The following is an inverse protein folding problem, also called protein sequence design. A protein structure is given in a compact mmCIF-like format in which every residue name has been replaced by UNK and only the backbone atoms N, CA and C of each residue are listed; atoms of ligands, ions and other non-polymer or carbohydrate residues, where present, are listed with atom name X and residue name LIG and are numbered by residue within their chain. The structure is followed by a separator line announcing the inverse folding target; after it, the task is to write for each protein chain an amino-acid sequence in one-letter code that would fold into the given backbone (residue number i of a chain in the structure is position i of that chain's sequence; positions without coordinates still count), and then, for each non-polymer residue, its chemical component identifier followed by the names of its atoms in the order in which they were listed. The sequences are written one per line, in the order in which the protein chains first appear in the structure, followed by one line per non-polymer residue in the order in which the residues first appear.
data_IF_836751830155
#
_entry.id   IF_836751830155
#
_cell.length_a   1.000
_cell.length_b   1.000
_cell.length_c   1.000
_cell.angle_alpha   90.00
_cell.angle_beta   90.00
_cell.angle_gamma   90.00
#
_symmetry.space_group_name_H-M   'P 1'
#
loop_
_entity.id
_entity.type
_entity.pdbx_description
1 polymer ?
#
# COMPACT_ATOMS: atom_id res chain seq x y z
N UNK A 1 -0.20 -48.99 -23.46
CA UNK A 1 -1.52 -48.26 -23.34
C UNK A 1 -1.74 -47.54 -24.10
N UNK A 2 -2.99 -47.70 -24.47
CA UNK A 2 -3.30 -46.49 -25.29
C UNK A 2 -4.54 -45.95 -24.21
N UNK A 3 -4.49 -44.82 -23.91
CA UNK A 3 -5.46 -44.35 -23.37
C UNK A 3 -6.13 -42.99 -23.96
N UNK A 4 -7.20 -42.32 -24.00
CA UNK A 4 -7.94 -41.19 -24.07
C UNK A 4 -8.08 -40.23 -23.54
N UNK A 5 -7.74 -38.85 -24.04
CA UNK A 5 -7.05 -37.72 -23.44
C UNK A 5 -8.96 -36.63 -23.59
N UNK A 6 -8.53 -35.48 -22.49
CA UNK A 6 -9.35 -34.68 -22.77
C UNK A 6 -9.52 -34.15 -24.32
N UNK A 7 -9.16 -33.83 -24.60
CA UNK A 7 -9.24 -33.38 -26.18
C UNK A 7 -9.47 -34.38 -27.28
N UNK A 8 -10.16 -35.70 -26.28
CA UNK A 8 -10.35 -36.78 -27.53
C UNK A 8 -9.16 -37.55 -28.34
N UNK A 9 -8.00 -36.91 -27.70
CA UNK A 9 -6.57 -37.67 -28.55
C UNK A 9 -6.42 -38.77 -27.93
N UNK A 10 -5.80 -39.95 -28.44
CA UNK A 10 -5.25 -40.95 -28.17
C UNK A 10 -3.83 -40.78 -27.46
N UNK A 11 -2.89 -40.75 -26.05
CA UNK A 11 -1.98 -41.10 -25.70
C UNK A 11 -1.77 -42.34 -25.11
N UNK A 12 -0.14 -43.15 -25.51
CA UNK A 12 -0.14 -43.97 -25.36
C UNK A 12 1.27 -43.87 -23.94
N UNK A 13 0.98 -44.58 -23.27
CA UNK A 13 2.13 -45.11 -22.13
C UNK A 13 2.98 -46.28 -21.99
N UNK A 14 4.24 -46.82 -21.71
CA UNK A 14 4.64 -48.08 -22.23
C UNK A 14 5.84 -48.40 -20.99
N UNK A 15 6.22 -49.33 -20.28
CA UNK A 15 6.63 -49.55 -19.29
C UNK A 15 6.13 -50.30 -17.81
N UNK A 16 5.12 -51.20 -18.37
CA UNK A 16 4.36 -51.85 -17.20
C UNK A 16 4.83 -53.00 -17.41
N UNK A 17 4.74 -53.89 -16.20
CA UNK A 17 5.60 -55.27 -16.32
C UNK A 17 4.27 -56.20 -16.34
N UNK A 18 3.13 -56.05 -16.56
CA UNK A 18 2.13 -56.74 -16.41
C UNK A 18 1.17 -56.29 -17.89
N UNK A 19 0.43 -56.71 -18.36
CA UNK A 19 -0.64 -56.59 -19.57
C UNK A 19 -2.12 -55.99 -18.59
N UNK A 20 -2.04 -56.24 -17.79
CA UNK A 20 -3.32 -56.18 -16.46
C UNK A 20 -3.08 -54.80 -15.41
N UNK A 21 -1.62 -54.14 -15.31
CA UNK A 21 -1.15 -53.09 -14.58
C UNK A 21 -1.42 -51.89 -16.32
N UNK A 22 -0.83 -52.58 -17.16
CA UNK A 22 -1.05 -51.75 -18.31
C UNK A 22 -3.05 -50.95 -18.40
N UNK A 23 -3.45 -52.30 -18.20
CA UNK A 23 -4.89 -51.90 -18.68
C UNK A 23 -5.19 -51.36 -17.58
N UNK A 24 -5.25 -51.57 -15.93
CA UNK A 24 -5.92 -51.02 -14.76
C UNK A 24 -5.23 -50.12 -14.91
N UNK A 25 -4.23 -49.04 -15.27
CA UNK A 25 -3.86 -47.90 -15.49
C UNK A 25 -4.35 -47.07 -16.53
N UNK A 26 -4.92 -47.72 -17.73
CA UNK A 26 -5.39 -46.96 -18.98
C UNK A 26 -6.85 -46.57 -18.33
N UNK A 27 -7.60 -47.42 -17.29
CA UNK A 27 -9.05 -47.43 -17.18
C UNK A 27 -9.28 -46.20 -16.06
N UNK A 28 -7.86 -46.30 -15.44
CA UNK A 28 -7.74 -45.35 -13.88
C UNK A 28 -7.78 -43.81 -15.11
N UNK A 29 -6.97 -43.58 -15.93
CA UNK A 29 -7.23 -42.60 -16.42
C UNK A 29 -8.52 -42.05 -17.39
N UNK A 30 -9.00 -42.97 -17.67
CA UNK A 30 -10.27 -42.86 -18.58
C UNK A 30 -11.50 -42.42 -17.42
N UNK A 31 -11.50 -42.91 -15.99
CA UNK A 31 -12.04 -42.47 -15.33
C UNK A 31 -12.23 -41.11 -14.53
N UNK A 32 -10.37 -40.81 -14.56
CA UNK A 32 -10.41 -39.36 -14.45
C UNK A 32 -11.06 -38.56 -15.02
N UNK A 33 -10.66 -38.54 -16.76
CA UNK A 33 -11.36 -38.08 -17.59
C UNK A 33 -12.86 -38.12 -17.74
N UNK A 34 -13.66 -38.99 -17.91
CA UNK A 34 -14.89 -39.15 -16.89
C UNK A 34 -15.47 -38.65 -15.97
N UNK A 35 -14.54 -38.44 -15.01
CA UNK A 35 -14.62 -37.16 -14.04
C UNK A 35 -14.90 -36.09 -13.95
N UNK A 36 -13.67 -35.78 -15.19
CA UNK A 36 -12.98 -34.28 -15.80
C UNK A 36 -12.44 -34.08 -14.40
N UNK A 37 -11.90 -34.78 -13.76
CA UNK A 37 -10.63 -34.65 -12.44
C UNK A 37 -9.16 -34.53 -13.29
N UNK A 38 -9.24 -35.13 -14.30
CA UNK A 38 -7.70 -35.56 -15.67
C UNK A 38 -7.42 -34.35 -15.66
N UNK A 39 -6.09 -34.13 -14.98
CA UNK A 39 -4.75 -33.45 -15.24
C UNK A 39 -3.84 -33.91 -16.59
N UNK A 40 -3.10 -33.77 -17.41
CA UNK A 40 -1.83 -33.87 -17.93
C UNK A 40 -0.86 -34.12 -17.25
N UNK A 41 0.01 -35.08 -17.15
CA UNK A 41 0.95 -35.95 -15.87
C UNK A 41 2.26 -34.50 -16.39
N UNK A 42 2.01 -34.25 -17.65
CA UNK A 42 3.12 -33.40 -18.08
C UNK A 42 2.97 -32.02 -17.47
N UNK A 43 1.53 -31.33 -17.26
CA UNK A 43 1.18 -29.84 -17.11
C UNK A 43 0.88 -29.91 -15.13
N UNK A 44 1.05 -30.97 -14.95
CA UNK A 44 1.40 -31.38 -12.98
C UNK A 44 2.85 -30.76 -12.66
N UNK A 45 3.52 -31.65 -13.78
CA UNK A 45 5.48 -31.36 -13.18
C UNK A 45 5.92 -29.97 -13.26
N UNK A 46 5.04 -28.78 -13.79
CA UNK A 46 5.38 -27.73 -13.81
C UNK A 46 5.93 -27.34 -12.40
N UNK A 47 7.24 -26.56 -12.36
CA UNK A 47 7.29 -25.85 -11.37
C UNK A 47 6.33 -24.79 -10.49
N UNK A 48 6.96 -24.58 -9.33
CA UNK A 48 5.38 -23.47 -9.00
C UNK A 48 6.95 -22.00 -8.99
N UNK A 49 8.19 -21.77 -9.76
CA UNK A 49 8.69 -20.63 -9.76
C UNK A 49 8.55 -20.42 -11.58
N UNK A 50 8.30 -21.24 -12.37
CA UNK A 50 7.87 -20.88 -13.94
C UNK A 50 6.49 -20.89 -13.71
N UNK A 51 5.37 -21.29 -12.90
CA UNK A 51 4.23 -20.97 -12.60
C UNK A 51 3.70 -19.68 -12.39
N UNK A 52 4.80 -19.03 -11.07
CA UNK A 52 4.69 -17.91 -10.46
C UNK A 52 5.11 -16.74 -11.96
N UNK A 53 6.00 -17.13 -12.34
CA UNK A 53 6.57 -16.17 -14.07
C UNK A 53 5.97 -16.16 -14.95
N UNK A 54 4.77 -17.16 -15.15
CA UNK A 54 3.42 -17.03 -15.80
C UNK A 54 2.50 -15.97 -15.26
N UNK A 55 2.15 -16.50 -14.07
CA UNK A 55 1.06 -15.76 -12.97
C UNK A 55 1.33 -14.06 -13.17
N UNK A 56 2.90 -14.08 -13.41
CA UNK A 56 3.03 -12.42 -13.37
C UNK A 56 2.85 -11.88 -14.12
N UNK A 57 3.07 -12.42 -15.63
CA UNK A 57 3.40 -12.01 -16.71
C UNK A 57 2.01 -11.27 -17.08
N UNK A 58 0.86 -11.99 -16.08
CA UNK A 58 -0.78 -11.94 -16.77
C UNK A 58 -1.25 -10.84 -15.55
N UNK A 59 -0.74 -10.98 -14.62
CA UNK A 59 -1.30 -10.62 -13.65
C UNK A 59 -1.66 -8.84 -13.34
N UNK A 60 -2.71 -8.10 -13.59
CA UNK A 60 -3.27 -6.91 -13.44
C UNK A 60 -3.08 -6.62 -11.92
N UNK A 61 -2.01 -5.73 -11.80
CA UNK A 61 -2.11 -5.13 -10.44
C UNK A 61 -1.99 -3.72 -10.32
N UNK A 62 -1.99 -2.86 -9.01
CA UNK A 62 -1.45 -1.71 -9.01
C UNK A 62 -0.01 -1.37 -9.23
N UNK A 63 0.64 -0.45 -9.34
CA UNK A 63 2.20 -0.34 -9.35
C UNK A 63 2.65 -0.37 -7.76
N UNK A 64 1.90 -0.36 -6.58
CA UNK A 64 1.92 -0.42 -5.32
C UNK A 64 1.97 -2.01 -4.71
N UNK A 65 0.78 -2.89 -5.16
CA UNK A 65 0.01 -4.13 -4.83
C UNK A 65 1.58 -4.56 -5.96
N UNK A 66 1.83 -4.42 -6.85
CA UNK A 66 3.09 -5.31 -7.54
C UNK A 66 4.24 -4.87 -6.86
N UNK A 67 4.73 -3.45 -6.27
CA UNK A 67 6.21 -3.58 -5.49
C UNK A 67 5.76 -4.45 -4.26
N UNK A 68 4.40 -4.36 -3.37
CA UNK A 68 4.87 -5.58 -2.26
C UNK A 68 4.48 -7.33 -2.77
N UNK A 69 3.63 -7.09 -3.97
CA UNK A 69 4.36 -8.89 -4.22
C UNK A 69 5.45 -9.23 -4.60
N UNK A 70 6.09 -8.54 -5.38
CA UNK A 70 7.63 -8.71 -6.14
C UNK A 70 8.40 -9.32 -4.69
N UNK A 71 8.48 -8.11 -3.97
CA UNK A 71 9.11 -8.25 -2.32
C UNK A 71 8.69 -9.37 -1.85
N UNK A 72 7.68 -10.39 -1.52
CA UNK A 72 7.14 -11.12 -1.27
C UNK A 72 7.81 -12.32 -2.20
N UNK A 73 7.31 -12.02 -3.09
CA UNK A 73 8.02 -13.17 -3.87
C UNK A 73 9.38 -13.49 -3.48
N UNK A 74 9.85 -12.58 -3.85
CA UNK A 74 11.66 -12.47 -3.81
C UNK A 74 12.04 -13.01 -2.77
N UNK A 75 11.84 -12.60 -1.51
CA UNK A 75 12.14 -12.47 -0.41
C UNK A 75 11.91 -13.88 0.42
N UNK A 76 10.90 -14.28 0.30
CA UNK A 76 10.11 -15.82 0.78
C UNK A 76 9.44 -17.01 0.11
N UNK A 77 8.65 -16.56 -0.90
CA UNK A 77 8.22 -17.61 -1.66
C UNK A 77 9.07 -18.33 -2.55
N UNK A 78 10.32 -17.88 -3.16
CA UNK A 78 11.10 -18.28 -4.40
C UNK A 78 11.51 -18.71 -3.69
N UNK A 79 12.40 -18.24 -2.45
CA UNK A 79 13.55 -19.42 -1.81
C UNK A 79 12.86 -20.21 -1.65
N UNK A 80 11.52 -21.09 -0.89
CA UNK A 80 11.50 -22.10 -0.30
C UNK A 80 11.22 -23.17 -1.61
N UNK A 81 9.87 -22.23 -2.42
CA UNK A 81 9.18 -22.90 -3.53
C UNK A 81 9.65 -23.05 -4.85
N UNK A 82 10.13 -22.52 -5.32
CA UNK A 82 10.81 -22.50 -6.78
C UNK A 82 10.75 -23.27 -7.10
N UNK A 83 11.76 -24.13 -7.26
CA UNK A 83 12.48 -25.77 -7.79
C UNK A 83 11.36 -27.16 -7.62
N UNK A 84 10.50 -26.48 -6.59
CA UNK A 84 9.17 -27.63 -6.48
C UNK A 84 7.86 -27.35 -7.41
N UNK A 85 7.74 -28.83 -7.86
CA UNK A 85 6.63 -29.09 -9.02
C UNK A 85 5.66 -28.92 -8.05
N UNK A 86 4.44 -28.14 -8.36
CA UNK A 86 3.27 -28.12 -8.04
C UNK A 86 2.55 -28.93 -7.04
N UNK A 87 2.27 -29.67 -7.99
CA UNK A 87 1.97 -31.49 -7.60
C UNK A 87 2.38 -32.21 -6.38
N UNK A 88 4.01 -31.73 -6.06
CA UNK A 88 4.62 -32.13 -4.77
C UNK A 88 4.06 -31.10 -3.84
N UNK A 89 4.11 -29.69 -3.80
CA UNK A 89 3.26 -29.17 -2.83
C UNK A 89 2.07 -29.45 -2.61
N UNK A 90 1.30 -29.45 -3.50
CA UNK A 90 -0.20 -30.28 -3.53
C UNK A 90 -0.06 -31.25 -2.31
N UNK A 91 0.93 -32.40 -2.41
CA UNK A 91 0.41 -33.71 -1.60
C UNK A 91 1.53 -33.17 -0.48
N UNK A 92 2.34 -32.43 -0.37
CA UNK A 92 3.20 -32.29 1.02
C UNK A 92 2.46 -30.64 2.04
N UNK A 93 1.21 -30.86 2.63
CA UNK A 93 0.97 -29.97 3.69
C UNK A 93 1.57 -29.84 4.72
N UNK A 94 2.51 -31.10 5.16
CA UNK A 94 3.61 -31.10 6.46
C UNK A 94 4.67 -29.97 6.01
N UNK A 95 5.33 -29.67 4.84
CA UNK A 95 6.45 -28.72 4.11
C UNK A 95 5.61 -27.22 4.54
N UNK A 96 4.00 -27.02 3.88
CA UNK A 96 3.67 -26.01 3.90
C UNK A 96 3.60 -25.33 5.36
N UNK A 97 3.06 -26.03 6.26
CA UNK A 97 2.67 -25.88 7.53
C UNK A 97 4.34 -25.47 8.55
N UNK A 98 5.51 -26.41 7.98
CA UNK A 98 6.47 -26.14 8.35
C UNK A 98 7.20 -24.89 7.91
N UNK A 99 6.76 -24.66 6.61
CA UNK A 99 7.24 -23.41 6.22
C UNK A 99 6.63 -22.01 6.81
N UNK A 100 5.43 -22.31 7.00
CA UNK A 100 4.63 -21.05 8.12
C UNK A 100 5.65 -20.91 9.26
N UNK A 101 5.56 -22.00 10.18
CA UNK A 101 6.09 -21.85 11.05
C UNK A 101 7.59 -20.94 11.15
N UNK A 102 8.46 -21.44 9.91
CA UNK A 102 9.89 -20.60 9.62
C UNK A 102 9.30 -18.76 9.57
N UNK A 103 8.39 -18.44 9.04
CA UNK A 103 8.53 -17.43 8.99
C UNK A 103 7.62 -16.61 9.92
N UNK A 104 7.01 -17.60 10.89
CA UNK A 104 6.94 -16.74 12.08
C UNK A 104 7.93 -16.74 13.14
N UNK A 105 8.63 -17.15 12.63
CA UNK A 105 10.66 -17.37 13.93
C UNK A 105 10.83 -15.47 13.35
N UNK A 106 11.05 -15.37 11.80
CA UNK A 106 11.70 -14.52 11.26
C UNK A 106 11.34 -13.30 10.98
N UNK A 107 9.66 -12.86 11.13
CA UNK A 107 8.51 -12.07 10.81
C UNK A 107 7.29 -11.90 11.75
N UNK A 108 7.08 -10.75 11.60
CA UNK A 108 5.23 -10.34 12.72
C UNK A 108 4.53 -10.97 11.91
N UNK A 109 3.63 -11.45 12.94
CA UNK A 109 2.32 -12.51 12.56
C UNK A 109 1.26 -12.01 11.24
N UNK A 110 1.08 -10.15 10.95
CA UNK A 110 0.50 -10.06 9.79
C UNK A 110 1.35 -10.18 8.66
N UNK A 111 2.59 -9.66 9.31
CA UNK A 111 3.56 -10.31 7.85
C UNK A 111 3.47 -11.48 7.01
N UNK A 112 3.34 -12.49 8.23
CA UNK A 112 3.76 -14.16 7.52
C UNK A 112 2.19 -14.30 6.95
N UNK A 113 0.75 -13.70 7.47
CA UNK A 113 -0.42 -13.82 7.19
C UNK A 113 -1.11 -13.00 5.66
N UNK A 114 -0.05 -11.83 5.68
CA UNK A 114 0.11 -11.05 4.10
C UNK A 114 0.92 -11.96 2.95
N UNK A 115 2.08 -12.29 3.26
CA UNK A 115 2.83 -13.76 2.82
C UNK A 115 2.18 -15.21 2.40
N UNK A 116 1.90 -15.36 3.34
CA UNK A 116 0.68 -16.53 3.40
C UNK A 116 -0.23 -16.33 2.28
N UNK A 117 -0.66 -15.30 2.07
CA UNK A 117 -2.30 -14.77 1.68
C UNK A 117 -1.79 -14.71 0.02
N UNK A 118 -0.64 -14.74 -0.29
CA UNK A 118 -0.50 -14.15 -1.91
C UNK A 118 -0.06 -15.94 -2.08
N UNK A 119 0.85 -16.65 -1.36
CA UNK A 119 1.29 -17.95 -1.53
C UNK A 119 -0.33 -18.94 -1.97
N UNK A 120 -1.31 -18.27 -1.20
CA UNK A 120 -2.76 -19.18 -1.25
C UNK A 120 -3.17 -18.59 -2.12
N UNK A 121 -3.21 -17.35 -2.83
CA UNK A 121 -3.67 -16.57 -4.04
C UNK A 121 -2.90 -17.18 -4.99
N UNK A 122 -1.83 -17.63 -5.83
CA UNK A 122 -1.34 -18.33 -6.26
C UNK A 122 -1.71 -19.88 -6.54
N UNK A 123 -1.70 -20.52 -5.14
CA UNK A 123 -2.55 -22.30 -5.39
C UNK A 123 -4.07 -21.97 -5.88
N UNK A 124 -4.68 -20.87 -5.89
CA UNK A 124 -6.00 -21.03 -5.85
C UNK A 124 -6.18 -20.75 -7.51
N UNK A 125 -4.93 -19.65 -7.96
CA UNK A 125 -4.86 -19.25 -9.63
C UNK A 125 -4.31 -20.64 -10.23
N UNK A 126 -3.31 -21.65 -9.82
CA UNK A 126 -3.54 -23.00 -10.29
C UNK A 126 -4.47 -23.88 -10.25
N UNK A 127 -5.29 -24.23 -9.17
CA UNK A 127 -6.36 -25.06 -9.28
C UNK A 127 -7.47 -24.37 -10.51
N UNK A 128 -7.40 -22.91 -10.62
CA UNK A 128 -8.40 -22.52 -11.86
C UNK A 128 -8.24 -22.99 -13.19
N UNK A 129 -6.16 -22.88 -12.94
CA UNK A 129 -5.51 -23.27 -14.57
C UNK A 129 -5.15 -24.78 -14.60
N UNK A 130 -6.27 -25.64 -13.93
CA UNK A 130 -6.24 -27.22 -13.63
C UNK A 130 -4.86 -28.07 -13.35
N UNK A 131 -3.85 -27.11 -12.62
CA UNK A 131 -2.73 -27.50 -12.62
C UNK A 131 -2.47 -28.55 -11.65
N UNK A 132 -3.36 -28.05 -10.34
CA UNK A 132 -3.39 -29.07 -9.21
C UNK A 132 -4.96 -29.00 -8.74
N UNK A 133 -5.34 -30.07 -7.90
CA UNK A 133 -6.99 -30.42 -7.97
C UNK A 133 -7.45 -29.68 -7.04
N UNK A 134 -6.87 -29.07 -5.86
CA UNK A 134 -7.51 -28.48 -4.83
C UNK A 134 -6.09 -27.66 -4.15
N UNK A 135 -6.57 -26.86 -3.24
CA UNK A 135 -5.57 -25.52 -3.14
C UNK A 135 -5.13 -25.98 -1.48
N UNK A 136 -3.86 -26.58 -1.43
CA UNK A 136 -2.89 -27.00 -0.29
C UNK A 136 -3.25 -26.19 0.86
N UNK A 137 -3.29 -24.74 0.89
CA UNK A 137 -3.13 -23.71 1.38
C UNK A 137 -4.36 -24.11 2.76
N UNK A 138 -5.54 -24.43 1.71
CA UNK A 138 -6.60 -25.51 3.10
C UNK A 138 -6.14 -26.42 4.18
N UNK A 139 -6.56 -25.19 5.62
CA UNK A 139 -6.29 -26.02 6.97
C UNK A 139 -5.13 -25.42 7.60
N UNK A 140 -4.09 -24.88 6.81
CA UNK A 140 -2.86 -24.24 7.13
C UNK A 140 -3.07 -23.23 8.29
N UNK A 141 -2.83 -23.27 9.44
CA UNK A 141 -3.15 -22.57 10.36
C UNK A 141 -2.04 -21.37 10.45
N UNK A 142 -2.71 -20.19 10.18
CA UNK A 142 -2.25 -18.66 10.23
C UNK A 142 -2.51 -17.84 11.14
N UNK A 143 -1.42 -17.88 12.19
CA UNK A 143 -1.72 -16.20 13.45
C UNK A 143 -1.97 -15.13 12.68
N UNK A 144 -2.99 -14.26 12.66
CA UNK A 144 -2.73 -12.67 11.78
C UNK A 144 -2.45 -11.61 12.84
N UNK A 145 -2.17 -12.21 13.86
CA UNK A 145 -2.42 -11.01 15.74
C UNK A 145 -3.30 -10.86 16.04
N UNK A 146 -3.55 -11.25 17.38
CA UNK A 146 -4.15 -10.12 18.05
C UNK A 146 -3.97 -8.54 18.13
N UNK A 147 -4.88 -7.79 17.51
CA UNK A 147 -4.57 -6.40 17.75
C UNK A 147 -5.49 -5.98 18.72
N UNK A 148 -4.53 -5.61 20.17
CA UNK A 148 -5.31 -4.82 20.94
C UNK A 148 -5.21 -3.53 20.51
N UNK A 149 -6.23 -3.06 19.80
CA UNK A 149 -6.52 -2.23 19.54
C UNK A 149 -6.38 -0.30 20.13
N UNK A 150 -5.16 -0.50 20.88
CA UNK A 150 -5.23 0.74 22.04
C UNK A 150 -5.16 1.84 21.16
N UNK A 151 -6.15 2.66 20.68
CA UNK A 151 -6.81 3.74 19.84
C UNK A 151 -5.93 4.77 20.15
N UNK A 152 -4.93 5.22 20.54
CA UNK A 152 -4.49 6.40 21.21
C UNK A 152 -4.57 7.37 20.83
N UNK A 153 -5.64 8.25 20.99
CA UNK A 153 -6.06 9.27 19.90
C UNK A 153 -4.78 10.58 20.54
N UNK A 154 -4.10 11.34 19.72
CA UNK A 154 -3.30 12.47 20.46
C UNK A 154 -3.96 13.60 20.94
N UNK A 155 -4.10 14.10 22.06
CA UNK A 155 -4.81 15.12 22.37
C UNK A 155 -4.43 16.63 21.58
N UNK A 156 -5.23 17.63 21.80
CA UNK A 156 -4.67 18.92 21.10
C UNK A 156 -3.27 19.22 20.94
N UNK A 157 -2.66 19.50 22.35
CA UNK A 157 -1.21 19.67 22.95
C UNK A 157 -0.58 19.02 22.44
N UNK A 158 -0.41 17.79 22.52
CA UNK A 158 0.27 16.58 22.00
C UNK A 158 0.18 16.72 20.40
N UNK A 159 -0.68 16.80 19.71
CA UNK A 159 -0.58 17.40 17.82
C UNK A 159 0.36 18.92 18.20
N UNK A 160 0.19 19.77 18.77
CA UNK A 160 0.85 21.03 18.70
C UNK A 160 2.67 20.81 19.05
N UNK A 161 2.64 20.23 20.17
CA UNK A 161 3.74 19.72 20.46
C UNK A 161 4.25 18.92 19.19
N UNK A 162 3.91 18.07 18.25
CA UNK A 162 4.27 17.34 17.12
C UNK A 162 4.46 18.20 16.18
N UNK A 163 3.38 19.33 15.67
CA UNK A 163 3.49 20.17 14.80
C UNK A 163 5.30 21.07 14.92
N UNK A 164 5.07 21.63 16.14
CA UNK A 164 6.22 22.10 16.82
C UNK A 164 7.92 21.21 16.28
N UNK A 165 7.89 20.19 16.57
CA UNK A 165 9.20 19.34 16.40
C UNK A 165 8.99 19.09 15.20
N UNK A 166 8.13 19.04 14.09
CA UNK A 166 8.14 18.77 12.75
C UNK A 166 8.42 20.27 11.94
N UNK A 167 7.93 21.42 12.72
CA UNK A 167 8.54 23.05 12.03
C UNK A 167 10.41 22.86 11.92
N UNK A 168 10.89 22.29 13.18
CA UNK A 168 12.08 21.84 13.60
C UNK A 168 13.08 21.44 12.13
N UNK A 169 12.42 20.44 12.32
CA UNK A 169 13.06 19.63 10.75
C UNK A 169 12.67 19.99 9.57
N UNK A 170 11.35 20.20 8.95
CA UNK A 170 10.92 20.64 7.50
C UNK A 170 10.04 21.89 7.26
N UNK A 171 11.01 22.82 8.75
CA UNK A 171 10.13 24.26 8.84
C UNK A 171 8.77 24.55 8.46
N UNK A 172 8.07 25.62 7.92
CA UNK A 172 6.73 25.58 7.86
C UNK A 172 5.82 24.65 7.15
N UNK A 173 5.84 24.05 6.32
CA UNK A 173 5.40 22.93 5.34
C UNK A 173 5.13 21.71 6.82
N UNK A 174 6.37 20.87 7.23
CA UNK A 174 6.10 20.39 8.12
C UNK A 174 5.08 20.84 9.13
N UNK A 175 4.90 21.80 9.64
CA UNK A 175 3.96 22.21 10.85
C UNK A 175 2.54 22.21 10.51
N UNK A 176 2.05 22.56 9.07
CA UNK A 176 1.23 23.06 8.69
C UNK A 176 0.30 21.71 8.54
N UNK A 177 1.39 20.50 7.80
CA UNK A 177 0.59 19.06 7.45
C UNK A 177 0.90 18.41 8.31
N UNK A 178 1.39 18.72 9.81
CA UNK A 178 0.99 18.22 11.15
C UNK A 178 -0.48 18.36 11.40
N UNK A 179 -0.83 19.62 11.54
CA UNK A 179 -2.07 20.32 11.91
C UNK A 179 -3.04 20.02 10.92
N UNK A 180 -2.70 19.81 9.64
CA UNK A 180 -3.99 19.61 8.14
C UNK A 180 -3.98 17.77 8.67
N UNK A 181 -3.17 16.88 9.04
CA UNK A 181 -2.95 15.93 8.93
C UNK A 181 -4.03 15.19 10.30
N UNK A 182 -3.86 16.05 12.01
CA UNK A 182 -4.89 15.63 12.82
C UNK A 182 -5.87 16.75 12.66
N UNK A 183 -6.57 18.05 12.29
CA UNK A 183 -7.81 18.51 12.11
C UNK A 183 -8.50 18.13 10.73
N UNK A 184 -8.32 17.71 9.55
CA UNK A 184 -8.55 16.76 8.68
C UNK A 184 -9.16 15.61 8.43
N UNK A 185 -8.57 14.96 9.36
CA UNK A 185 -8.33 13.36 9.13
C UNK A 185 -7.96 12.97 7.95
N UNK A 186 -7.71 13.87 6.75
CA UNK A 186 -7.08 13.49 5.62
C UNK A 186 -5.47 12.38 5.80
N UNK A 187 -5.59 11.56 5.20
CA UNK A 187 -3.87 10.64 5.48
C UNK A 187 -3.30 11.44 4.68
N UNK A 188 -1.68 11.10 5.03
CA UNK A 188 -0.59 11.81 5.20
C UNK A 188 -0.03 12.24 3.49
N UNK A 189 -0.58 10.79 2.56
CA UNK A 189 -0.17 10.85 1.04
C UNK A 189 -1.39 11.30 0.56
N UNK A 190 -2.60 11.69 1.23
CA UNK A 190 -3.61 12.42 0.27
C UNK A 190 -3.10 14.36 0.65
N UNK A 191 -2.46 14.49 1.64
CA UNK A 191 -1.93 15.75 1.94
C UNK A 191 -0.95 16.07 1.52
N UNK A 192 0.07 15.37 0.67
CA UNK A 192 1.67 15.47 0.65
C UNK A 192 0.90 15.59 -1.36
N UNK A 193 -0.07 15.30 -1.51
CA UNK A 193 -0.72 15.14 -3.39
C UNK A 193 -1.09 16.17 -3.37
N UNK A 194 -1.44 17.16 -2.69
CA UNK A 194 -2.05 18.60 -2.89
C UNK A 194 -1.34 19.38 -3.32
N UNK A 195 -1.96 19.95 -4.80
CA UNK A 195 -1.53 20.87 -5.42
C UNK A 195 -2.34 22.43 -5.30
N UNK A 196 -1.27 23.71 -5.12
CA UNK A 196 -1.48 25.03 -4.73
C UNK A 196 -3.14 25.34 -5.64
N UNK A 197 -3.39 24.78 -7.26
CA UNK A 197 -4.43 25.35 -7.59
C UNK A 197 -5.38 24.48 -7.53
N UNK A 198 -5.32 23.47 -6.51
CA UNK A 198 -6.81 22.45 -5.74
C UNK A 198 -7.25 23.05 -4.88
N UNK A 199 -6.73 24.03 -3.83
CA UNK A 199 -7.32 24.64 -2.93
C UNK A 199 -8.16 26.01 -3.12
N UNK A 200 -9.64 25.30 -2.65
CA UNK A 200 -11.04 26.39 -3.30
C UNK A 200 -10.72 27.54 -2.14
N UNK A 201 -10.37 28.83 -2.22
CA UNK A 201 -10.15 30.14 -1.81
C UNK A 201 -11.36 30.69 -1.30
N UNK A 202 -12.44 30.26 -2.29
CA UNK A 202 -14.14 30.92 -1.90
C UNK A 202 -14.01 30.09 -0.73
N UNK A 203 -14.54 29.23 -1.00
CA UNK A 203 -15.06 27.93 0.48
C UNK A 203 -14.24 27.80 1.32
N UNK A 204 -13.29 28.09 1.25
CA UNK A 204 -12.15 27.63 2.36
C UNK A 204 -11.72 26.22 2.17
N UNK A 205 -11.26 25.75 1.05
CA UNK A 205 -11.59 24.08 1.41
C UNK A 205 -10.24 23.33 0.58
N UNK A 206 -10.16 21.76 0.88
CA UNK A 206 -8.98 21.59 0.43
C UNK A 206 -9.84 20.43 -0.05
N UNK A 207 -9.37 19.53 -1.17
CA UNK A 207 -9.62 18.32 -2.00
C UNK A 207 -9.39 17.14 -1.49
N UNK A 208 -9.55 15.92 -1.30
CA UNK A 208 -9.43 14.66 -1.02
C UNK A 208 -9.34 14.04 -2.05
N UNK A 209 -8.41 13.91 -3.20
CA UNK A 209 -8.84 13.40 -4.66
C UNK A 209 -7.81 11.83 -4.40
N UNK A 210 -6.67 11.95 -5.13
CA UNK A 210 -5.82 11.28 -5.08
C UNK A 210 -4.16 10.80 -3.90
N UNK A 211 -4.56 10.14 -3.75
CA UNK A 211 -2.71 9.96 -2.93
C UNK A 211 -1.56 9.90 -3.94
N UNK A 212 -0.41 10.86 -3.02
CA UNK A 212 0.57 10.53 -3.74
C UNK A 212 1.53 9.04 -3.48
N UNK A 213 1.91 8.33 -3.86
CA UNK A 213 2.15 6.89 -4.45
C UNK A 213 3.72 7.09 -4.38
N UNK A 214 4.15 6.08 -3.30
CA UNK A 214 5.81 5.89 -4.12
C UNK A 214 6.20 4.92 -4.17
N UNK A 215 6.77 4.49 -5.03
CA UNK A 215 6.59 3.03 -6.27
C UNK A 215 8.39 2.97 -6.46
N UNK A 216 9.62 1.79 -6.30
CA UNK A 216 10.45 1.98 -5.99
C UNK A 216 11.12 3.06 -6.23
N UNK A 217 11.01 4.10 -5.66
CA UNK A 217 11.90 5.60 -5.34
C UNK A 217 11.14 6.34 -6.50
N UNK A 218 9.90 6.45 -6.87
CA UNK A 218 9.39 6.87 -8.01
C UNK A 218 8.16 7.98 -7.32
N UNK A 219 8.37 8.81 -7.19
CA UNK A 219 6.91 10.16 -6.23
C UNK A 219 5.58 9.87 -7.84
N UNK A 220 4.67 9.08 -7.59
CA UNK A 220 3.54 9.74 -8.84
C UNK A 220 2.72 9.95 -7.47
N UNK A 221 1.46 10.92 -8.14
CA UNK A 221 0.21 11.07 -8.37
C UNK A 221 -0.88 9.84 -8.75
N UNK A 222 -1.48 9.31 -7.65
CA UNK A 222 -2.22 8.26 -8.35
C UNK A 222 -3.33 8.89 -9.67
N UNK A 223 -3.39 8.76 -10.40
CA UNK A 223 -4.68 8.66 -11.46
C UNK A 223 -5.66 8.99 -11.13
N UNK A 224 -6.18 7.81 -10.59
CA UNK A 224 -7.65 7.55 -9.76
C UNK A 224 -7.76 7.18 -8.75
N UNK A 225 -8.89 7.36 -7.46
CA UNK A 225 -9.30 7.25 -6.16
C UNK A 225 -9.37 5.92 -6.60
N UNK A 226 -8.98 4.94 -5.43
CA UNK A 226 -9.40 3.23 -5.72
C UNK A 226 -10.95 3.51 -5.79
N UNK A 227 -11.88 4.47 -5.04
CA UNK A 227 -13.42 4.73 -5.41
C UNK A 227 -13.79 5.68 -4.96
N UNK A 228 -14.60 5.99 -5.58
CA UNK A 228 -15.64 7.62 -6.12
C UNK A 228 -16.17 8.27 -4.74
N UNK A 229 -16.26 7.41 -3.41
CA UNK A 229 -16.41 8.14 -1.93
C UNK A 229 -15.26 8.57 -1.53
N UNK A 230 -13.98 7.84 -1.81
CA UNK A 230 -12.68 8.48 -1.84
C UNK A 230 -12.47 9.96 -1.93
N UNK A 231 -13.05 10.72 -2.62
CA UNK A 231 -12.74 11.90 -2.53
C UNK A 231 -14.27 13.11 -2.12
N UNK A 232 -13.50 13.89 -1.95
CA UNK A 232 -14.36 14.59 -0.55
C UNK A 232 -13.73 16.28 -0.67
N UNK A 233 -14.49 16.87 -0.68
CA UNK A 233 -13.95 18.48 -0.02
C UNK A 233 -14.08 18.36 1.99
N UNK A 234 -12.87 19.27 2.45
CA UNK A 234 -12.87 18.86 3.75
C UNK A 234 -12.41 21.12 3.97
N UNK A 235 -13.80 21.19 4.43
CA UNK A 235 -13.26 22.87 4.60
C UNK A 235 -12.49 22.59 6.07
N UNK A 236 -11.78 23.40 5.86
CA UNK A 236 -10.16 24.05 6.89
C UNK A 236 -11.09 25.19 7.83
N UNK A 237 -10.87 24.77 9.13
CA UNK A 237 -10.92 25.60 10.25
C UNK A 237 -10.25 27.34 9.90
N UNK A 238 -10.87 28.00 10.16
CA UNK A 238 -10.20 29.89 10.23
C UNK A 238 -8.62 29.47 10.48
N UNK A 239 -8.45 29.25 11.80
CA UNK A 239 -6.89 29.52 12.22
C UNK A 239 -6.03 28.64 10.99
N UNK A 240 -6.39 27.08 10.25
CA UNK A 240 -5.89 26.05 10.09
C UNK A 240 -5.73 26.47 8.49
N UNK A 241 -6.82 27.37 8.21
CA UNK A 241 -6.58 28.35 6.91
C UNK A 241 -5.75 29.47 6.58
N UNK A 242 -5.80 30.09 7.76
CA UNK A 242 -4.61 31.42 7.59
C UNK A 242 -3.24 30.67 7.61
N UNK A 243 -2.74 29.75 8.08
CA UNK A 243 -1.75 29.12 8.24
C UNK A 243 -1.55 28.47 6.70
N UNK A 244 -2.09 27.92 5.85
CA UNK A 244 -2.03 27.33 4.81
C UNK A 244 -2.34 28.27 3.65
N UNK A 245 -2.74 29.96 3.41
CA UNK A 245 -2.57 30.21 3.40
C UNK A 245 -1.06 30.88 3.48
N UNK A 246 -1.06 31.79 4.12
CA UNK A 246 0.34 31.91 4.86
C UNK A 246 1.69 31.04 4.29
N UNK A 247 1.75 29.88 4.20
CA UNK A 247 2.16 28.39 3.53
C UNK A 247 2.59 28.89 2.15
N UNK A 248 1.28 28.93 1.53
CA UNK A 248 1.00 28.86 0.06
C UNK A 248 1.78 30.31 -0.66
N UNK A 249 1.77 31.67 0.45
CA UNK A 249 2.06 32.56 0.12
C UNK A 249 3.97 33.19 0.38
N UNK A 250 4.40 32.11 1.10
CA UNK A 250 5.43 32.11 0.88
C UNK A 250 6.48 31.03 0.08
N UNK A 251 5.56 30.58 -0.45
CA UNK A 251 6.50 29.86 -1.87
C UNK A 251 6.88 30.37 -3.04
N UNK A 252 7.80 31.43 -3.68
CA UNK A 252 8.13 31.78 -4.66
C UNK A 252 7.72 31.37 -5.66
N UNK A 253 6.86 32.08 -6.61
CA UNK A 253 6.43 31.11 -7.83
C UNK A 253 7.16 30.71 -8.74
N UNK A 254 8.95 31.08 -8.75
CA UNK A 254 10.21 30.46 -9.34
C UNK A 254 10.44 29.32 -8.93
N UNK A 255 9.76 28.49 -7.61
CA UNK A 255 10.10 27.82 -7.18
C UNK A 255 8.92 26.33 -7.22
N UNK A 256 8.02 26.23 -8.38
CA UNK A 256 6.81 25.65 -8.73
C UNK A 256 7.70 24.42 -8.72
N UNK A 257 7.62 23.64 -8.73
CA UNK A 257 8.34 22.08 -8.20
C UNK A 257 7.89 21.62 -9.45
N UNK A 258 9.62 21.81 -10.38
CA UNK A 258 9.64 20.40 -11.36
C UNK A 258 8.91 19.28 -10.94
N UNK A 259 8.86 18.59 -11.84
CA UNK A 259 8.51 17.37 -11.01
C UNK A 259 9.71 15.81 -10.48
N UNK A 260 10.62 16.41 -11.03
CA UNK A 260 11.90 15.56 -10.27
C UNK A 260 12.33 16.75 -9.05
N UNK A 261 12.24 15.60 -7.98
CA UNK A 261 12.50 15.77 -6.44
C UNK A 261 13.64 14.50 -6.84
N UNK A 262 15.04 14.97 -7.26
CA UNK A 262 15.94 14.53 -6.66
C UNK A 262 16.16 14.44 -5.58
N UNK A 263 16.16 13.36 -5.13
CA UNK A 263 17.54 13.19 -3.84
C UNK A 263 18.65 13.07 -4.16
N UNK A 264 19.51 14.33 -4.18
CA UNK A 264 20.50 14.62 -4.58
C UNK A 264 21.29 14.83 -3.21
N UNK A 265 22.32 13.66 -2.92
CA UNK A 265 23.29 13.70 -1.94
C UNK A 265 23.83 15.02 -1.29
N UNK A 266 23.73 15.70 -0.91
CA UNK A 266 24.90 16.86 0.03
C UNK A 266 26.48 16.28 -0.12
N UNK A 267 27.18 16.99 -1.25
CA UNK A 267 28.42 17.04 -1.05
C UNK A 267 28.61 18.57 -0.79
N UNK A 268 30.24 18.08 0.26
CA UNK A 268 30.11 19.34 0.71
C UNK A 268 31.47 19.87 -0.08
N UNK A 269 30.97 20.83 -0.71
CA UNK A 269 32.75 21.93 -1.11
C UNK A 269 33.20 22.93 -0.74
N UNK A 270 34.30 22.15 -0.05
CA UNK A 270 35.23 23.22 0.55
C UNK A 270 36.42 23.17 -0.70
N UNK A 271 36.77 24.90 -1.27
CA UNK A 271 37.60 24.80 -2.34
C UNK A 271 39.03 24.65 -1.69
N UNK A 272 39.75 24.32 -2.46
CA UNK A 272 41.41 24.84 -2.56
C UNK A 272 41.87 25.17 -3.88
N UNK A 273 42.01 26.06 -4.20
CA UNK A 273 42.78 26.53 -5.11
C UNK A 273 44.48 26.45 -5.68
N UNK A 274 44.87 26.09 -6.96
CA UNK A 274 46.07 25.83 -7.55
C UNK A 274 46.23 26.55 -9.41
N UNK A 275 46.87 27.20 -9.01
CA UNK A 275 47.75 27.52 -10.15
C UNK A 275 47.95 27.04 -11.60
N UNK A 276 47.73 28.18 -12.86
CA UNK A 276 49.07 27.94 -13.54
C UNK A 276 48.76 27.95 -15.33
N UNK A 277 48.53 29.24 -16.00
CA UNK A 277 49.19 29.63 -17.59
C UNK A 277 48.99 28.17 -18.44
N UNK A 278 49.22 29.06 -19.76
CA UNK A 278 48.22 29.03 -20.99
C UNK A 278 48.81 28.34 -22.14
N UNK A 279 48.71 29.36 -23.54
CA UNK A 279 47.17 28.88 -24.21
C UNK A 279 47.36 28.26 -25.90
N UNK A 280 45.90 27.92 -25.95
CA UNK A 280 45.44 26.86 -27.01
C UNK A 280 43.73 27.65 -27.93
N UNK A 281 44.94 28.46 -28.91
CA UNK A 281 43.21 29.05 -29.90
C UNK A 281 42.26 28.00 -29.93
N UNK A 282 41.18 28.79 -29.88
CA UNK A 282 39.75 28.07 -30.59
C UNK A 282 38.64 28.59 -30.93
N UNK A 283 38.38 29.15 -31.51
CA UNK A 283 36.75 30.36 -32.26
C UNK A 283 35.52 29.88 -31.98
N UNK A 284 34.69 30.46 -31.45
CA UNK A 284 33.28 30.46 -30.86
C UNK A 284 32.61 30.05 -31.86
N UNK A 285 31.45 28.94 -31.56
CA UNK A 285 30.28 29.22 -32.68
C UNK A 285 29.38 28.54 -31.61
N UNK A 286 28.33 29.72 -31.22
CA UNK A 286 27.18 29.66 -30.59
C UNK A 286 26.05 29.07 -31.22
N UNK A 287 25.46 28.26 -30.68
CA UNK A 287 24.17 27.55 -31.55
C UNK A 287 23.12 28.05 -30.27
N UNK A 288 22.11 29.29 -30.27
CA UNK A 288 20.88 28.81 -29.66
C UNK A 288 19.91 27.45 -30.00
N UNK A 289 19.59 27.02 -29.13
CA UNK A 289 17.78 26.17 -29.47
C UNK A 289 17.21 26.99 -28.72
N UNK A 290 16.16 27.43 -30.08
CA UNK A 290 14.83 27.73 -29.71
C UNK A 290 13.62 27.16 -28.74
N UNK A 291 13.21 28.37 -28.46
CA UNK A 291 11.67 27.73 -27.92
C UNK A 291 10.57 28.07 -28.11
N UNK A 292 10.00 27.07 -28.82
CA UNK A 292 8.55 26.89 -30.27
C UNK A 292 7.58 27.01 -29.33
N UNK A 293 6.93 28.05 -29.16
CA UNK A 293 5.66 28.86 -28.76
C UNK A 293 4.48 27.80 -29.59
N UNK A 294 3.93 27.26 -29.26
CA UNK A 294 2.18 26.61 -30.38
C UNK A 294 0.95 27.09 -29.63
N UNK A 295 0.64 28.27 -30.17
CA UNK A 295 -0.58 28.20 -29.94
C UNK A 295 -2.12 27.84 -28.60
N UNK A 296 -2.82 28.23 -28.57
CA UNK A 296 -3.86 27.59 -27.92
C UNK A 296 -5.34 27.80 -29.52
N UNK A 297 -6.22 27.19 -29.45
CA UNK A 297 -7.68 27.86 -29.88
C UNK A 297 -8.75 27.90 -29.35
N UNK A 298 -9.51 28.80 -29.00
CA UNK A 298 -10.66 28.90 -29.13
C UNK A 298 -11.72 28.68 -27.82
N UNK A 299 -12.41 29.20 -27.10
CA UNK A 299 -13.12 28.95 -26.17
C UNK A 299 -14.61 28.84 -26.86
N UNK A 300 -15.73 28.45 -26.31
CA UNK A 300 -16.59 28.61 -26.55
C UNK A 300 -18.02 28.93 -24.93
N UNK A 301 -18.26 30.19 -25.18
CA UNK A 301 -19.40 30.95 -24.32
C UNK A 301 -20.19 29.68 -23.47
N UNK A 302 -20.39 30.54 -22.21
CA UNK A 302 -20.93 30.60 -20.95
C UNK A 302 -22.69 30.51 -21.41
N UNK A 303 -23.32 29.44 -20.84
CA UNK A 303 -24.66 29.66 -21.02
C UNK A 303 -25.07 29.13 -19.55
N UNK A 304 -25.91 29.89 -18.87
CA UNK A 304 -26.09 29.51 -17.88
C UNK A 304 -27.58 28.62 -17.50
N UNK A 305 -27.47 27.90 -16.58
CA UNK A 305 -28.62 27.36 -16.13
C UNK A 305 -28.56 27.04 -14.34
N UNK A 306 -29.61 27.67 -13.97
CA UNK A 306 -29.86 27.80 -12.81
C UNK A 306 -30.75 25.96 -12.44
N UNK A 307 -30.07 25.56 -10.78
CA UNK A 307 -31.72 24.78 -10.72
C UNK A 307 -32.45 25.52 -9.58
N UNK A 308 -33.53 25.98 -9.15
CA UNK A 308 -34.47 26.08 -8.09
C UNK A 308 -34.37 24.87 -6.94
N UNK A 309 -34.81 25.04 -5.85
CA UNK A 309 -35.16 24.57 -4.86
C UNK A 309 -35.89 23.39 -4.87
N UNK A 310 -35.86 22.74 -3.69
CA UNK A 310 -36.28 21.94 -3.42
C UNK A 310 -35.93 21.34 -1.86
N UNK A 311 -37.18 21.69 -0.82
CA UNK A 311 -36.67 21.28 0.86
C UNK A 311 -37.64 20.13 0.62
N UNK A 312 -37.44 19.60 2.45
CA UNK A 312 -38.15 18.81 3.38
C UNK A 312 -37.69 17.94 3.53
N UNK A 313 -37.71 16.97 4.67
CA UNK A 313 -37.93 17.40 5.74
C UNK A 313 -37.29 16.75 7.05
N UNK A 314 -37.25 17.81 7.98
CA UNK A 314 -37.50 17.07 9.71
C UNK A 314 -37.64 15.73 9.89
N UNK A 315 -37.60 15.04 10.78
CA UNK A 315 -37.95 14.47 11.78
C UNK A 315 -37.10 13.27 12.45
N UNK A 316 -36.48 13.19 13.22
CA UNK A 316 -36.59 12.01 14.36
C UNK A 316 -35.74 12.17 15.35
N UNK A 317 -36.41 12.52 16.93
CA UNK A 317 -35.93 12.64 18.23
C UNK A 317 -36.09 11.44 18.94
N UNK A 318 -35.74 11.36 20.61
CA UNK A 318 -34.47 10.37 20.47
C UNK A 318 -35.09 9.01 21.46
N UNK A 319 -34.08 8.17 21.80
CA UNK A 319 -34.19 6.97 22.44
C UNK A 319 -33.34 6.94 23.41
N UNK A 320 -34.03 7.37 25.20
CA UNK A 320 -33.12 7.69 26.32
C UNK A 320 -32.94 6.17 26.59
N UNK A 321 -32.02 5.71 27.17
CA UNK A 321 -32.02 4.63 28.05
C UNK A 321 -30.67 5.06 29.12
N UNK A 322 -30.72 5.18 30.42
CA UNK A 322 -30.65 5.89 31.71
C UNK A 322 -29.78 3.97 32.28
N UNK A 323 -29.85 4.38 33.56
CA UNK A 323 -27.98 4.03 33.89
C UNK A 323 -27.92 2.37 34.60
N UNK A 324 -26.59 1.96 34.63
CA UNK A 324 -26.40 1.45 35.03
C UNK A 324 -24.79 1.05 35.64
N UNK A 325 -24.67 1.92 36.91
CA UNK A 325 -23.38 2.39 37.67
C UNK A 325 -23.10 0.85 38.27
N UNK A 326 -21.70 0.70 38.33
CA UNK A 326 -20.92 -0.26 38.89
C UNK A 326 -20.00 0.47 39.27
N UNK A 327 -19.51 0.93 40.45
CA UNK A 327 -18.49 1.37 41.21
C UNK A 327 -17.42 0.52 41.70
N UNK A 328 -15.87 0.45 41.16
CA UNK A 328 -15.05 -0.40 41.79
C UNK A 328 -13.80 -0.03 41.86
N UNK A 329 -13.03 -0.15 42.98
CA UNK A 329 -12.28 0.70 43.85
C UNK A 329 -11.14 1.22 43.17
N UNK A 330 -10.60 2.16 43.13
CA UNK A 330 -9.29 2.67 42.99
C UNK A 330 -8.29 2.46 44.29
N UNK A 331 -7.29 1.56 43.73
CA UNK A 331 -5.87 1.41 44.32
C UNK A 331 -5.15 2.16 43.91
N UNK A 332 -4.75 2.99 44.88
CA UNK A 332 -3.53 3.98 44.55
C UNK A 332 -2.13 3.39 45.12
N UNK A 333 -0.71 4.27 44.19
CA UNK A 333 0.30 3.61 44.02
C UNK A 333 1.30 4.87 44.75
N UNK A 334 2.10 5.12 45.15
CA UNK A 334 2.31 5.40 46.44
C UNK A 334 3.22 7.12 45.72
N UNK A 335 2.55 8.04 46.76
CA UNK A 335 3.30 9.36 46.30
C UNK A 335 5.15 9.23 47.24
N UNK A 336 5.53 9.39 46.43
CA UNK A 336 7.35 9.97 46.44
C UNK A 336 7.41 11.18 47.71
N UNK A 337 7.68 11.63 48.88
CA UNK A 337 8.19 12.39 49.33
C UNK A 337 8.70 13.42 48.89
N UNK A 338 7.89 14.63 49.11
CA UNK A 338 8.88 16.08 48.67
C UNK A 338 8.67 16.98 50.06
N UNK A 339 9.27 17.26 50.55
CA UNK A 339 9.89 17.90 51.77
C UNK A 339 9.44 19.13 52.02
N UNK A 340 8.50 20.08 52.21
CA UNK A 340 8.55 21.15 52.70
C UNK A 340 8.23 21.99 53.95
N UNK A 341 8.50 22.87 54.66
CA UNK A 341 8.30 22.93 56.29
C UNK A 341 7.24 23.44 56.99
N UNK A 342 7.10 23.36 58.35
CA UNK A 342 5.67 23.60 58.62
C UNK A 342 5.62 25.41 58.59
N UNK A 343 4.41 25.97 58.63
CA UNK A 343 3.99 27.39 58.96
C UNK A 343 3.15 27.18 60.15
N UNK A 344 2.73 27.92 61.02
CA UNK A 344 2.80 28.16 62.24
C UNK A 344 1.33 28.44 62.87
N UNK A 345 0.73 27.85 63.91
CA UNK A 345 -0.68 27.97 63.43
C UNK A 345 -0.55 29.11 64.62
N UNK A 346 -1.84 30.09 64.45
CA UNK A 346 -2.02 30.87 65.68
C UNK A 346 -2.58 30.49 66.55
N UNK A 347 -2.80 30.71 67.96
CA UNK A 347 -3.44 30.62 69.38
C UNK A 347 -3.78 31.78 69.95
N UNK A 348 -5.08 31.57 70.91
CA UNK A 348 -5.95 32.22 71.14
C UNK A 348 -6.81 33.21 70.24
#
# INVERSE_FOLDING_TARGET
MRYQRLDNTWASKGGFETKTAALNWGQEQEAHVRAGTWIDPKEQEITFGEFAAQWWAQARLSDNTAAKYRSYLDAHILPAWKDWPLIAIFNNHLEIQGWVNRLHDELAEPSVASVFALFSTLCNTAVRARRIPANPCNGVRVSSGGYETDRQVATPVQVLRAAMRLHHTFGRAGFVLCLLNAYTGARWSELVALESHEYDEVNHAIPVRTPLQETAGRLKKAKRAKTPAGKRWIPLPGFLNALYVDLRSAVEPGERCSPALRVGSCGAGTSVPGSGAPPGTGNPRARRCGCGHRSCPGSPSTRAATPTARGWPTTASPKSAGPRGWAIGCRAWPTSTNTSPPIPKPGS
#
